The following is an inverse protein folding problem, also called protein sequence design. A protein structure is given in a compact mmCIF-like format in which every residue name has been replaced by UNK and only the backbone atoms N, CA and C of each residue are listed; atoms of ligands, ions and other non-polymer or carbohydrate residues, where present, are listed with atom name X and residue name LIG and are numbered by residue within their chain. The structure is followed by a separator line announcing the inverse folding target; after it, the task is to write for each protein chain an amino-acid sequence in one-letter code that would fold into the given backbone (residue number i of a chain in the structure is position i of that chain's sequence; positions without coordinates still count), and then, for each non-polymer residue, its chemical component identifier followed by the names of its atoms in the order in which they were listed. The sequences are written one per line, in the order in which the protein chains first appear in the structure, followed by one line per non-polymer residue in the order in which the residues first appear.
data_IF_141218356111
#
_entry.id   IF_141218356111
#
_cell.length_a   1.000
_cell.length_b   1.000
_cell.length_c   1.000
_cell.angle_alpha   90.00
_cell.angle_beta   90.00
_cell.angle_gamma   90.00
#
_symmetry.space_group_name_H-M   'P 1'
#
loop_
_entity.id
_entity.type
_entity.pdbx_description
1 polymer ?
#
# COMPACT_ATOMS: atom_id res chain seq x y z
N UNK A 1 -14.75 -2.69 -9.46
CA UNK A 1 -14.69 -2.65 -8.66
C UNK A 1 -13.59 -2.12 -7.84
N UNK A 2 -13.53 -0.82 -7.27
CA UNK A 2 -12.25 -0.74 -5.87
C UNK A 2 -12.25 -1.60 -4.85
N UNK A 3 -11.14 -2.24 -5.12
CA UNK A 3 -10.87 -2.31 -3.44
C UNK A 3 -10.09 -1.59 -2.39
N UNK A 4 -11.46 -2.15 -1.16
CA UNK A 4 -10.60 -1.40 -0.15
C UNK A 4 -10.54 -2.08 1.11
N UNK A 5 -9.52 -1.60 1.83
CA UNK A 5 -8.78 -2.38 2.91
C UNK A 5 -9.50 -1.03 4.27
N UNK A 6 -9.45 -1.34 5.53
CA UNK A 6 -9.81 -0.89 6.42
C UNK A 6 -9.13 -1.55 7.57
N UNK A 7 -8.29 -0.52 7.99
CA UNK A 7 -7.19 -0.64 9.43
C UNK A 7 -7.59 -0.07 10.37
N UNK A 8 -7.00 -0.23 11.31
CA UNK A 8 -7.64 0.65 12.94
C UNK A 8 -6.03 1.15 13.17
N UNK A 9 -6.18 2.66 13.44
CA UNK A 9 -4.86 3.30 13.76
C UNK A 9 -4.43 3.09 14.95
N UNK A 10 -3.68 3.76 15.44
CA UNK A 10 -3.19 3.99 16.85
C UNK A 10 -3.96 4.37 17.91
N UNK A 11 -4.90 5.12 17.81
CA UNK A 11 -6.18 6.16 18.16
C UNK A 11 -7.25 4.97 18.56
N UNK A 12 -7.42 3.79 17.85
CA UNK A 12 -8.45 2.40 17.38
C UNK A 12 -9.56 3.05 16.43
N UNK A 13 -9.29 4.01 15.42
CA UNK A 13 -10.41 4.78 14.41
C UNK A 13 -9.84 3.81 13.72
N UNK A 14 -10.86 3.47 12.78
CA UNK A 14 -11.07 2.98 11.57
C UNK A 14 -10.50 4.05 10.38
N UNK A 15 -9.75 3.21 9.54
CA UNK A 15 -8.85 3.86 8.44
C UNK A 15 -9.83 3.33 7.36
N UNK A 16 -9.76 3.61 6.54
CA UNK A 16 -10.08 2.97 4.57
C UNK A 16 -9.38 3.39 3.82
N UNK A 17 -8.76 2.42 3.15
CA UNK A 17 -7.71 2.46 2.05
C UNK A 17 -7.97 1.87 1.03
N UNK A 18 -8.08 2.83 -0.60
CA UNK A 18 -8.26 2.19 -1.70
C UNK A 18 -6.99 1.59 -2.34
N UNK A 19 -7.41 0.74 -2.79
CA UNK A 19 -6.33 -0.13 -3.33
C UNK A 19 -6.29 0.34 -5.32
N UNK A 20 -5.01 1.00 -5.53
CA UNK A 20 -4.83 1.59 -6.77
C UNK A 20 -4.00 0.91 -7.62
N UNK A 21 -2.58 0.19 -6.97
CA UNK A 21 -2.53 -0.73 -8.00
C UNK A 21 -1.81 -2.36 -6.69
N UNK A 22 -1.94 -3.10 -7.39
CA UNK A 22 -1.21 -4.07 -6.95
C UNK A 22 0.42 -4.84 -7.75
N UNK A 23 1.47 -4.64 -7.11
CA UNK A 23 2.85 -4.87 -7.66
C UNK A 23 3.50 -6.20 -7.13
N UNK A 24 4.13 -6.61 -7.94
CA UNK A 24 5.12 -7.95 -7.76
C UNK A 24 6.54 -7.43 -8.26
N UNK A 25 7.14 -7.69 -7.29
CA UNK A 25 8.67 -7.40 -7.14
C UNK A 25 9.99 -8.51 -6.56
N UNK A 26 10.26 -9.40 -7.46
CA UNK A 26 11.03 -10.70 -7.17
C UNK A 26 10.36 -11.77 -6.79
N UNK A 27 10.25 -12.01 -5.39
CA UNK A 27 9.27 -13.43 -4.75
C UNK A 27 8.21 -11.83 -3.46
N UNK A 28 7.83 -10.62 -3.53
CA UNK A 28 6.93 -10.45 -2.55
C UNK A 28 6.04 -9.30 -3.75
N UNK A 29 4.41 -9.59 -2.99
CA UNK A 29 3.88 -8.53 -3.19
C UNK A 29 3.49 -7.66 -2.53
N UNK A 30 3.21 -6.38 -2.99
CA UNK A 30 2.90 -5.12 -2.57
C UNK A 30 1.32 -4.58 -3.14
N UNK A 31 1.35 -3.72 -2.62
CA UNK A 31 -0.22 -2.65 -2.40
C UNK A 31 0.08 -1.22 -2.19
N UNK A 32 -0.51 -0.43 -3.61
CA UNK A 32 -0.48 0.69 -3.51
C UNK A 32 -2.12 1.35 -3.19
N UNK A 33 -1.67 1.80 -1.79
CA UNK A 33 -3.15 2.34 -1.42
C UNK A 33 -3.13 4.04 -0.59
N UNK A 34 -4.12 4.75 -1.22
CA UNK A 34 -4.57 5.98 -0.33
C UNK A 34 -5.35 5.66 0.13
N UNK A 35 -5.44 6.50 1.47
CA UNK A 35 -6.77 6.64 2.17
C UNK A 35 -7.79 7.53 1.38
N UNK A 36 -9.07 6.59 1.65
CA UNK A 36 -10.23 6.54 1.13
C UNK A 36 -10.92 7.97 1.15
N UNK A 37 -10.57 9.71 2.03
CA UNK A 37 -10.63 11.06 2.07
C UNK A 37 -9.48 11.52 1.77
N UNK A 38 -8.38 10.71 0.87
CA UNK A 38 -7.74 11.17 0.35
C UNK A 38 -6.53 10.76 -0.39
N UNK A 39 -6.70 10.87 -1.84
CA UNK A 39 -5.64 10.28 -2.52
C UNK A 39 -4.37 10.99 -2.68
N UNK A 40 -3.85 12.27 -2.48
CA UNK A 40 -2.99 12.94 -2.13
C UNK A 40 -1.66 12.56 -1.98
N UNK A 41 -1.20 11.93 -1.22
CA UNK A 41 -0.36 10.60 -0.69
C UNK A 41 -1.00 9.29 -1.32
N UNK A 42 0.26 8.19 -2.11
CA UNK A 42 -0.05 6.89 -2.24
C UNK A 42 0.95 6.55 -1.24
N UNK A 43 0.95 4.90 -0.66
CA UNK A 43 1.39 4.38 0.52
C UNK A 43 1.69 2.97 -0.22
N UNK A 44 2.90 2.50 0.36
CA UNK A 44 3.22 1.19 -0.74
C UNK A 44 3.39 0.22 0.69
N UNK A 45 2.32 -0.90 0.63
CA UNK A 45 2.46 -1.78 1.82
C UNK A 45 2.77 -3.17 1.51
N UNK A 46 3.63 -3.87 1.74
CA UNK A 46 3.99 -5.39 1.81
C UNK A 46 3.22 -6.17 1.85
N UNK A 47 2.76 -7.50 1.30
CA UNK A 47 1.96 -8.48 1.73
C UNK A 47 2.93 -9.68 2.50
N UNK A 48 2.57 -9.30 4.25
CA UNK A 48 2.93 -10.52 5.05
C UNK A 48 2.39 -11.57 5.41
N UNK A 49 2.63 -12.74 5.64
CA UNK A 49 1.82 -13.97 5.68
C UNK A 49 0.45 -13.46 6.22
N UNK A 50 0.17 -12.91 7.36
CA UNK A 50 -0.91 -12.30 7.70
C UNK A 50 -1.29 -11.01 8.07
N UNK A 51 -0.36 -10.36 7.64
CA UNK A 51 -0.69 -8.55 8.07
C UNK A 51 -0.01 -7.92 6.85
N UNK A 52 -0.54 -6.49 6.78
CA UNK A 52 0.36 -5.77 5.93
C UNK A 52 1.56 -4.55 6.39
N UNK A 53 2.64 -5.07 5.50
CA UNK A 53 3.92 -4.05 6.27
C UNK A 53 3.83 -2.54 5.31
N UNK A 54 4.23 -1.26 6.56
CA UNK A 54 4.10 -0.22 5.40
C UNK A 54 5.61 -0.38 4.95
N UNK A 55 5.86 0.26 3.32
CA UNK A 55 7.41 -0.13 3.52
C UNK A 55 7.94 1.23 3.33
N UNK A 56 9.05 1.71 4.11
CA UNK A 56 9.21 2.75 4.29
C UNK A 56 11.14 2.91 3.96
N UNK A 57 11.41 1.42 3.29
CA UNK A 57 12.72 1.46 2.62
C UNK A 57 12.70 2.37 1.60
N UNK A 58 13.55 3.10 1.29
CA UNK A 58 14.01 3.55 0.18
C UNK A 58 14.79 3.09 -1.22
N UNK A 59 15.13 1.83 -0.71
CA UNK A 59 15.80 1.36 -1.77
C UNK A 59 14.20 0.62 -2.41
N UNK A 60 13.76 -0.01 -2.02
CA UNK A 60 12.54 -1.29 -1.75
C UNK A 60 11.62 -0.27 -2.20
N UNK A 61 11.06 0.89 -2.23
CA UNK A 61 10.69 2.05 -2.72
C UNK A 61 10.70 2.41 -4.25
N UNK A 62 12.27 2.41 -4.36
CA UNK A 62 12.73 2.73 -5.88
C UNK A 62 12.48 1.62 -6.85
N UNK A 63 12.82 0.22 -6.16
CA UNK A 63 12.19 -0.74 -7.10
C UNK A 63 11.14 -0.79 -7.48
N UNK A 64 9.72 -0.36 -6.22
CA UNK A 64 8.36 -0.82 -6.92
C UNK A 64 8.13 0.51 -7.68
N UNK A 65 8.46 1.90 -8.01
CA UNK A 65 8.21 2.92 -8.70
C UNK A 65 8.41 2.93 -9.61
N UNK A 66 9.81 2.20 -10.30
CA UNK A 66 10.01 1.52 -11.45
C UNK A 66 9.65 0.46 -12.08
N UNK A 67 8.56 0.10 -11.21
CA UNK A 67 7.88 -1.24 -11.85
C UNK A 67 6.35 -0.57 -12.29
N UNK A 68 5.86 0.32 -11.07
CA UNK A 68 4.61 1.25 -10.49
C UNK A 68 4.12 2.20 -11.80
N UNK A 69 2.73 1.99 -11.85
CA UNK A 69 2.30 2.42 -13.46
C UNK A 69 0.97 4.11 -12.32
N UNK A 70 1.28 3.95 -11.12
CA UNK A 70 0.36 4.73 -10.46
C UNK A 70 1.66 5.67 -9.63
N UNK A 71 2.53 5.28 -9.32
CA UNK A 71 3.80 5.95 -8.62
C UNK A 71 4.54 7.07 -9.52
#
# INVERSE_FOLDING_TARGET
MEKVFSFRDENGNVVKYKVKEHVEVGKNEYVIMCPENSCANYEVFRFEKEELDLVEDSDELSRIKAVSKVL
#
